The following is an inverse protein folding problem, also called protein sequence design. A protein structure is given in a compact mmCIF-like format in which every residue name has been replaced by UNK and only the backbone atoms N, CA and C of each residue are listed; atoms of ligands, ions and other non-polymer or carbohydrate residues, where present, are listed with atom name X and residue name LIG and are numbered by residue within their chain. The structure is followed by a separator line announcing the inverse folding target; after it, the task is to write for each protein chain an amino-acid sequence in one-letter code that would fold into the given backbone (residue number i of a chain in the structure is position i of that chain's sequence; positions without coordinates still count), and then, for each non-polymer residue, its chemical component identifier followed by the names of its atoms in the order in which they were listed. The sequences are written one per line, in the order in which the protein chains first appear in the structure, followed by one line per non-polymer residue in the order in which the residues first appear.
data_IF_907157547774
#
_entry.id   IF_907157547774
#
_cell.length_a   1.000
_cell.length_b   1.000
_cell.length_c   1.000
_cell.angle_alpha   90.00
_cell.angle_beta   90.00
_cell.angle_gamma   90.00
#
_symmetry.space_group_name_H-M   'P 1'
#
loop_
_entity.id
_entity.type
_entity.pdbx_description
1 polymer ?
#
# COMPACT_ATOMS: atom_id res chain seq x y z
N UNK A 1 3.67 -26.02 48.66
CA UNK A 1 3.25 -26.01 47.80
C UNK A 1 3.85 -24.69 46.40
N UNK A 2 4.47 -24.84 45.83
CA UNK A 2 4.99 -23.73 45.30
C UNK A 2 4.34 -23.49 43.31
N UNK A 3 3.93 -21.78 43.43
CA UNK A 3 3.51 -21.50 41.95
C UNK A 3 3.62 -20.10 42.41
N UNK A 4 4.86 -19.91 41.20
CA UNK A 4 5.49 -18.84 40.90
C UNK A 4 4.28 -18.45 40.11
N UNK A 5 3.95 -16.98 40.03
CA UNK A 5 3.92 -15.81 38.88
C UNK A 5 5.18 -14.73 38.82
N UNK A 6 5.75 -15.38 37.86
CA UNK A 6 6.86 -14.06 37.25
C UNK A 6 6.31 -12.94 36.31
N UNK A 7 6.56 -11.95 36.84
CA UNK A 7 6.53 -10.75 36.42
C UNK A 7 6.92 -10.81 34.60
N UNK A 8 5.85 -10.71 33.55
CA UNK A 8 6.36 -9.83 32.62
C UNK A 8 6.31 -8.95 32.33
N UNK A 9 7.02 -8.05 32.84
CA UNK A 9 7.17 -6.58 32.19
C UNK A 9 6.99 -6.71 30.66
N UNK A 10 6.06 -5.84 30.07
CA UNK A 10 5.94 -5.44 28.29
C UNK A 10 7.67 -4.71 28.42
N UNK A 11 8.80 -6.03 28.36
CA UNK A 11 9.85 -5.00 27.63
C UNK A 11 10.05 -4.40 26.28
N UNK A 12 9.82 -2.87 26.53
CA UNK A 12 10.36 -1.82 25.50
C UNK A 12 11.47 -3.36 24.85
N UNK A 13 11.50 -4.29 23.89
CA UNK A 13 12.24 -4.67 23.34
C UNK A 13 12.29 -3.69 22.10
N UNK A 14 13.89 -3.40 21.81
CA UNK A 14 14.20 -2.91 20.83
C UNK A 14 13.80 -3.91 19.47
N UNK A 15 12.75 -3.83 18.86
CA UNK A 15 12.54 -4.52 17.41
C UNK A 15 12.65 -3.47 16.95
N UNK A 16 13.86 -4.36 15.94
CA UNK A 16 14.52 -3.33 14.80
C UNK A 16 12.36 -3.00 14.33
N UNK A 17 12.47 -1.38 13.87
CA UNK A 17 11.59 -0.95 13.35
C UNK A 17 11.30 -1.63 11.97
N UNK A 18 10.04 -2.25 11.91
CA UNK A 18 10.03 -3.40 10.89
C UNK A 18 9.31 -2.36 9.77
N UNK A 19 10.13 -2.00 9.19
CA UNK A 19 9.52 -0.82 7.95
C UNK A 19 8.62 -1.55 7.40
N UNK A 20 7.27 -0.50 7.61
CA UNK A 20 5.79 -0.80 7.12
C UNK A 20 6.03 -0.45 5.75
N UNK A 21 6.07 -1.41 5.16
CA UNK A 21 6.19 -1.69 3.35
C UNK A 21 4.66 -0.38 3.01
N UNK A 22 5.28 0.27 1.99
CA UNK A 22 4.07 1.05 0.95
C UNK A 22 3.40 0.55 0.76
N UNK A 23 2.29 -0.24 1.00
CA UNK A 23 0.63 -0.98 0.80
C UNK A 23 0.32 0.11 -0.43
N UNK A 24 -0.33 -0.01 -1.74
CA UNK A 24 -1.50 0.31 -2.42
C UNK A 24 -2.59 -0.41 -2.40
N UNK A 25 -3.78 -0.08 -2.27
CA UNK A 25 -5.27 -0.65 -2.87
C UNK A 25 -6.08 0.23 -3.48
N UNK A 26 -6.08 0.12 -4.53
CA UNK A 26 -7.02 0.45 -5.77
C UNK A 26 -8.45 0.09 -5.68
N UNK A 27 -9.44 0.98 -5.63
CA UNK A 27 -10.76 0.65 -5.45
C UNK A 27 -11.93 1.18 -6.23
N UNK A 28 -12.75 0.32 -7.07
CA UNK A 28 -13.69 0.78 -7.65
C UNK A 28 -15.16 1.18 -6.58
N UNK A 29 -14.99 2.83 -6.50
CA UNK A 29 -15.60 3.47 -5.16
C UNK A 29 -17.55 3.63 -6.09
N UNK A 30 -17.93 3.10 -7.18
CA UNK A 30 -19.14 2.79 -7.27
C UNK A 30 -19.62 1.71 -7.09
N UNK A 31 -18.20 0.36 -7.30
CA UNK A 31 -18.92 -0.99 -6.76
C UNK A 31 -19.16 -0.82 -5.34
N UNK A 32 -18.37 -0.24 -4.45
CA UNK A 32 -17.56 -0.09 -3.32
C UNK A 32 -18.95 -0.26 -2.60
N UNK A 33 -19.41 1.57 -2.80
CA UNK A 33 -21.01 1.80 -2.17
C UNK A 33 -21.85 0.93 -2.72
N UNK A 34 -22.18 0.36 -3.53
CA UNK A 34 -23.48 -0.60 -4.31
C UNK A 34 -23.25 -1.87 -3.55
N UNK A 35 -22.01 -2.18 -2.96
CA UNK A 35 -21.78 -3.63 -2.39
C UNK A 35 -21.72 -3.49 -0.75
N UNK A 36 -22.43 -4.66 -0.05
CA UNK A 36 -21.56 -4.29 1.86
C UNK A 36 -20.89 -4.67 1.83
N UNK A 37 -20.41 -3.82 2.87
CA UNK A 37 -18.61 -3.99 3.46
C UNK A 37 -17.62 -5.14 3.59
N UNK A 38 -19.16 -6.16 3.72
CA UNK A 38 -18.95 -7.69 4.21
C UNK A 38 -19.07 -8.69 2.65
N UNK A 39 -18.68 -8.20 1.78
CA UNK A 39 -19.07 -8.95 0.52
C UNK A 39 -18.16 -9.90 0.79
N UNK A 40 -17.87 -11.15 0.93
CA UNK A 40 -16.85 -11.77 0.81
C UNK A 40 -15.75 -12.10 -0.63
N UNK A 41 -16.43 -11.53 -1.84
CA UNK A 41 -15.79 -11.68 -2.83
C UNK A 41 -15.30 -10.38 -3.21
N UNK A 42 -15.07 -9.14 -2.54
CA UNK A 42 -14.31 -8.15 -2.53
C UNK A 42 -14.40 -7.55 -4.02
N UNK A 43 -15.29 -7.78 -4.64
CA UNK A 43 -15.04 -7.31 -5.92
C UNK A 43 -15.05 -5.44 -6.59
N UNK A 44 -15.13 -5.23 -5.33
CA UNK A 44 -14.34 -4.12 -5.50
C UNK A 44 -13.26 -3.29 -5.57
N UNK A 45 -12.02 -3.97 -4.83
CA UNK A 45 -10.61 -4.38 -5.14
C UNK A 45 -10.53 -4.43 -6.57
N UNK A 46 -9.92 -3.54 -7.43
CA UNK A 46 -9.26 -3.16 -8.52
C UNK A 46 -7.74 -4.23 -8.49
N UNK A 47 -7.16 -3.45 -7.37
CA UNK A 47 -5.53 -4.07 -7.38
C UNK A 47 -5.39 -3.89 -6.06
N UNK A 48 -3.92 -4.41 -5.38
CA UNK A 48 -3.67 -4.52 -4.33
C UNK A 48 -1.85 -5.11 -4.24
N UNK A 49 -1.13 -3.81 -4.10
CA UNK A 49 0.39 -4.30 -4.43
C UNK A 49 1.25 -3.37 -3.39
N UNK A 50 2.74 -3.85 -2.97
CA UNK A 50 3.13 -3.02 -2.41
C UNK A 50 4.15 -2.22 -3.64
N UNK A 51 3.87 -0.70 -3.42
CA UNK A 51 4.88 0.08 -4.05
C UNK A 51 6.25 0.75 -3.75
N UNK A 52 6.38 0.46 -2.54
CA UNK A 52 7.46 1.00 -1.57
C UNK A 52 7.77 0.03 -0.52
N UNK A 53 9.20 0.38 -0.62
CA UNK A 53 9.92 -0.75 0.84
C UNK A 53 8.99 0.26 1.96
N UNK A 54 9.28 1.63 2.25
CA UNK A 54 8.66 2.48 3.13
C UNK A 54 7.27 2.73 3.30
N UNK A 55 7.14 3.36 4.36
CA UNK A 55 5.25 4.10 3.61
C UNK A 55 4.76 4.72 2.87
N UNK A 56 3.77 4.66 1.94
CA UNK A 56 3.41 5.81 0.94
C UNK A 56 2.97 7.28 1.65
N UNK A 57 3.68 7.99 1.55
CA UNK A 57 3.15 9.47 1.73
C UNK A 57 2.33 10.19 0.98
N UNK A 58 2.35 9.94 -0.53
CA UNK A 58 1.98 10.49 -1.36
C UNK A 58 1.67 9.53 -2.78
N UNK A 59 0.28 10.02 -2.76
CA UNK A 59 -0.11 9.24 -4.17
C UNK A 59 -0.87 10.18 -5.25
N UNK A 60 -0.91 9.83 -6.73
CA UNK A 60 -1.92 10.83 -7.35
C UNK A 60 -2.00 9.82 -8.54
N UNK A 61 -3.77 9.93 -8.99
CA UNK A 61 -3.83 9.42 -10.58
C UNK A 61 -3.42 10.40 -11.62
N UNK A 62 -3.28 10.10 -12.46
CA UNK A 62 -3.88 10.93 -13.90
C UNK A 62 -5.04 10.79 -14.20
N UNK A 63 -6.14 12.28 -14.80
CA UNK A 63 -7.41 11.68 -14.97
C UNK A 63 -8.09 10.80 -15.31
N UNK A 64 -7.31 10.29 -16.64
CA UNK A 64 -7.68 8.79 -16.70
C UNK A 64 -7.84 7.39 -15.88
N UNK A 65 -7.05 7.73 -14.94
CA UNK A 65 -7.22 6.67 -14.05
C UNK A 65 -6.28 5.19 -14.17
N UNK A 66 -5.74 5.67 -15.43
CA UNK A 66 -4.69 3.98 -15.51
C UNK A 66 -3.32 4.83 -15.49
N UNK A 67 -2.97 5.59 -15.14
CA UNK A 67 -1.38 5.93 -14.16
C UNK A 67 -1.27 6.74 -13.46
N UNK A 68 -1.14 6.12 -12.18
CA UNK A 68 -0.36 6.00 -10.97
C UNK A 68 0.69 6.78 -10.64
N UNK A 69 0.78 7.46 -10.06
CA UNK A 69 2.31 8.21 -9.65
C UNK A 69 2.34 7.80 -7.57
N UNK A 70 3.32 7.54 -7.09
CA UNK A 70 3.32 7.04 -5.78
C UNK A 70 4.68 7.60 -5.44
N UNK A 71 4.97 8.11 -4.44
CA UNK A 71 5.88 8.13 -3.12
C UNK A 71 5.96 7.99 -1.91
N UNK A 72 7.13 7.71 -1.96
CA UNK A 72 7.35 7.20 0.46
C UNK A 72 7.60 7.95 0.71
N UNK A 73 8.00 8.00 2.56
CA UNK A 73 8.03 9.11 3.43
C UNK A 73 9.69 9.55 3.03
N UNK A 74 10.16 9.13 2.36
CA UNK A 74 11.38 10.02 2.32
C UNK A 74 11.67 11.13 1.67
N UNK A 75 10.59 10.83 -0.09
CA UNK A 75 10.68 11.65 -1.24
C UNK A 75 11.39 11.75 -1.85
N UNK A 76 12.62 10.83 -1.90
CA UNK A 76 13.25 11.25 -3.35
C UNK A 76 12.53 9.85 -3.72
N UNK A 77 12.38 8.84 -3.90
CA UNK A 77 11.84 8.06 -5.20
C UNK A 77 10.44 8.31 -5.46
N UNK A 78 10.13 8.49 -6.65
CA UNK A 78 8.48 8.44 -7.22
C UNK A 78 8.05 7.09 -8.11
N UNK A 79 7.30 6.47 -8.08
CA UNK A 79 7.11 5.43 -9.46
C UNK A 79 5.97 5.85 -10.01
N UNK A 80 6.12 5.41 -11.47
CA UNK A 80 5.38 5.43 -12.09
C UNK A 80 4.37 4.42 -12.50
N UNK A 81 3.29 4.09 -12.20
CA UNK A 81 2.59 2.30 -12.70
C UNK A 81 1.60 3.33 -13.89
N UNK A 82 1.33 1.97 -14.82
CA UNK A 82 0.10 1.81 -15.27
C UNK A 82 -0.75 0.09 -14.62
N UNK A 83 -1.98 1.12 -14.50
CA UNK A 83 -3.22 0.26 -13.61
C UNK A 83 -3.72 -0.50 -15.19
N UNK A 84 -3.60 -2.03 -15.67
CA UNK A 84 -4.53 -2.71 -16.48
C UNK A 84 -5.48 -3.27 -15.61
N UNK A 85 -6.67 -2.88 -15.44
CA UNK A 85 -7.67 -3.21 -15.03
C UNK A 85 -8.24 -4.56 -15.17
N UNK A 86 -8.51 -5.89 -14.54
CA UNK A 86 -9.59 -6.49 -15.01
C UNK A 86 -10.90 -6.11 -14.97
N UNK A 87 -11.59 -6.28 -15.68
CA UNK A 87 -13.56 -6.14 -15.51
C UNK A 87 -14.02 -7.14 -14.73
N UNK A 88 -13.05 -8.35 -14.45
CA UNK A 88 -13.84 -10.01 -14.19
C UNK A 88 -13.08 -9.95 -12.28
N UNK A 89 -11.77 -9.70 -12.63
CA UNK A 89 -11.17 -9.77 -11.10
C UNK A 89 -9.96 -9.25 -10.98
N UNK A 90 -9.47 -8.91 -9.39
CA UNK A 90 -8.24 -8.14 -8.76
C UNK A 90 -6.96 -8.98 -9.37
N UNK A 91 -7.22 -10.16 -8.89
CA UNK A 91 -6.06 -10.59 -9.78
C UNK A 91 -5.43 -11.07 -10.95
N UNK A 92 -6.72 -10.58 -11.69
CA UNK A 92 -5.95 -10.30 -13.31
C UNK A 92 -6.03 -9.18 -13.61
N UNK A 93 -5.98 -8.11 -12.54
CA UNK A 93 -5.50 -6.67 -12.78
C UNK A 93 -3.92 -6.46 -12.88
N UNK A 94 -3.02 -6.43 -14.16
CA UNK A 94 -1.92 -5.68 -13.92
C UNK A 94 -1.61 -4.68 -13.10
N UNK A 95 -0.04 -4.34 -13.19
CA UNK A 95 0.33 -3.65 -12.55
C UNK A 95 1.81 -3.35 -13.17
N UNK A 96 1.41 -2.34 -14.10
CA UNK A 96 2.92 -2.05 -14.71
C UNK A 96 4.14 -1.40 -13.75
N UNK A 97 5.19 -1.09 -13.78
CA UNK A 97 6.16 -0.40 -13.06
C UNK A 97 7.07 -0.11 -14.42
N UNK A 98 6.48 1.54 -14.82
CA UNK A 98 6.83 2.24 -15.95
C UNK A 98 8.19 2.63 -15.41
N UNK A 99 8.28 3.51 -14.38
CA UNK A 99 9.74 4.21 -13.79
C UNK A 99 9.59 4.39 -12.76
N UNK A 100 10.88 4.25 -11.66
CA UNK A 100 11.48 4.77 -10.89
C UNK A 100 12.14 6.00 -10.63
N UNK A 101 11.47 7.20 -10.30
CA UNK A 101 12.15 9.02 -10.90
C UNK A 101 12.82 8.92 -9.37
N UNK A 102 14.24 9.57 -9.60
CA UNK A 102 14.82 9.84 -8.10
C UNK A 102 14.80 11.43 -8.23
N UNK A 103 14.43 12.05 -7.41
CA UNK A 103 14.65 13.19 -7.22
C UNK A 103 15.80 14.07 -6.61
N UNK A 104 16.51 13.48 -5.92
CA UNK A 104 17.72 13.84 -5.32
C UNK A 104 17.81 13.58 -3.35
N UNK A 105 18.94 13.72 -2.72
CA UNK A 105 18.97 13.19 -1.24
C UNK A 105 18.31 14.35 -0.65
N UNK A 106 17.62 15.42 -0.66
CA UNK A 106 17.02 16.30 0.60
C UNK A 106 15.57 15.40 0.76
N UNK A 107 15.41 15.19 2.00
CA UNK A 107 14.32 14.52 2.75
C UNK A 107 13.08 15.50 2.61
N UNK A 108 11.97 15.15 1.81
CA UNK A 108 10.63 16.10 2.06
C UNK A 108 10.46 16.39 4.02
N UNK A 109 10.45 17.69 4.13
CA UNK A 109 9.90 18.26 5.22
C UNK A 109 8.67 18.32 5.47
#
# INVERSE_FOLDING_TARGET
HNSNTNSTRHRRGSTKDESQAGIVTVVDTIKLFGSSIHDERQNWIIAHFQAHTEPVSHLQFNPSGHLLVTCDISGHYFNVLEIQASPYRCTRTYIKHLYTLFRGDTDCI
#
